data_IF_185883803830
#
_entry.id   IF_185883803830
#
_cell.length_a   1.000
_cell.length_b   1.000
_cell.length_c   1.000
_cell.angle_alpha   90.00
_cell.angle_beta   90.00
_cell.angle_gamma   90.00
#
_symmetry.space_group_name_H-M   'P 1'
#
loop_
_entity.id
_entity.type
_entity.pdbx_description
1 polymer ?
#
# COMPACT_ATOMS: atom_id res chain seq x y z
N UNK A 1 -27.33 11.27 -22.55
CA UNK A 1 -25.92 12.04 -21.90
C UNK A 1 -26.45 12.56 -20.48
N UNK A 2 -26.09 12.09 -19.35
CA UNK A 2 -26.55 12.99 -18.76
C UNK A 2 -24.99 13.62 -17.99
N UNK A 3 -24.47 14.65 -18.54
CA UNK A 3 -24.08 15.39 -18.20
C UNK A 3 -23.82 16.03 -16.42
N UNK A 4 -23.22 14.88 -15.98
CA UNK A 4 -22.48 14.94 -14.42
C UNK A 4 -23.11 16.64 -13.82
N UNK A 5 -23.90 16.87 -13.47
CA UNK A 5 -23.79 18.25 -12.68
C UNK A 5 -23.23 18.63 -11.65
N UNK A 6 -22.01 19.45 -11.76
CA UNK A 6 -20.55 19.34 -10.64
C UNK A 6 -21.34 20.01 -9.24
N UNK A 7 -22.02 19.22 -8.80
CA UNK A 7 -22.76 19.39 -7.00
C UNK A 7 -23.21 18.17 -7.11
N UNK A 8 -23.25 16.65 -7.95
CA UNK A 8 -23.88 15.49 -7.09
C UNK A 8 -22.70 14.77 -6.79
N UNK A 9 -22.52 14.77 -4.93
CA UNK A 9 -21.57 14.18 -4.50
C UNK A 9 -21.14 12.26 -5.12
N UNK A 10 -20.56 12.21 -5.45
CA UNK A 10 -20.09 11.18 -6.30
C UNK A 10 -19.66 9.82 -5.13
N UNK A 11 -20.55 9.22 -4.84
CA UNK A 11 -20.83 7.83 -3.99
C UNK A 11 -20.63 6.74 -4.89
N UNK A 12 -19.60 6.47 -5.13
CA UNK A 12 -18.61 5.35 -5.55
C UNK A 12 -19.40 4.19 -6.18
N UNK A 13 -20.31 3.75 -4.94
CA UNK A 13 -21.39 2.78 -4.67
C UNK A 13 -22.49 2.82 -5.72
N UNK A 14 -22.24 4.04 -6.49
CA UNK A 14 -23.53 3.99 -7.85
C UNK A 14 -22.95 4.29 -8.87
N UNK A 15 -21.43 4.65 -8.85
CA UNK A 15 -20.99 4.77 -9.96
C UNK A 15 -21.15 3.13 -10.71
N UNK A 16 -21.44 3.39 -12.25
CA UNK A 16 -21.02 2.64 -13.09
C UNK A 16 -19.65 2.17 -13.39
N UNK A 17 -18.78 0.46 -14.22
CA UNK A 17 -17.67 0.54 -14.84
C UNK A 17 -17.72 1.95 -15.87
N UNK A 18 -18.57 2.04 -16.57
CA UNK A 18 -17.93 3.38 -17.45
C UNK A 18 -17.92 4.36 -16.86
N UNK A 19 -19.05 4.98 -15.80
CA UNK A 19 -18.09 5.94 -15.26
C UNK A 19 -17.11 6.25 -14.57
N UNK A 20 -16.76 5.49 -13.61
CA UNK A 20 -14.59 4.86 -13.23
C UNK A 20 -13.95 5.11 -14.27
N UNK A 21 -14.60 4.29 -15.73
CA UNK A 21 -13.19 4.34 -16.65
C UNK A 21 -13.85 5.92 -17.13
N UNK A 22 -14.73 6.62 -17.34
CA UNK A 22 -14.69 8.07 -17.47
C UNK A 22 -13.95 8.98 -16.36
N UNK A 23 -13.96 8.84 -15.07
CA UNK A 23 -12.65 8.99 -14.14
C UNK A 23 -11.18 9.01 -14.56
N UNK A 24 -11.38 7.83 -14.48
CA UNK A 24 -9.84 7.07 -14.64
C UNK A 24 -8.85 7.50 -16.10
N UNK A 25 -9.54 8.50 -16.72
CA UNK A 25 -9.68 9.30 -17.89
C UNK A 25 -9.21 10.97 -17.69
N UNK A 26 -9.81 11.04 -16.38
CA UNK A 26 -10.05 12.52 -16.05
C UNK A 26 -8.82 13.46 -15.84
N UNK A 27 -8.55 14.23 -16.73
CA UNK A 27 -7.93 15.71 -17.13
C UNK A 27 -8.57 16.96 -16.41
N UNK A 28 -7.50 18.13 -16.56
CA UNK A 28 -7.62 19.58 -16.23
C UNK A 28 -9.13 19.84 -15.27
N UNK A 29 -9.71 20.14 -15.97
CA UNK A 29 -10.59 21.41 -14.84
C UNK A 29 -11.45 19.73 -13.68
N UNK A 30 -11.67 18.12 -14.60
CA UNK A 30 -12.20 17.63 -13.84
C UNK A 30 -11.79 16.77 -12.96
N UNK A 31 -10.17 16.62 -13.34
CA UNK A 31 -9.33 15.88 -12.68
C UNK A 31 -8.94 16.56 -10.86
N UNK A 32 -9.15 18.03 -11.26
CA UNK A 32 -8.76 18.99 -10.23
C UNK A 32 -10.03 19.17 -9.13
N UNK A 33 -11.18 18.94 -9.52
CA UNK A 33 -12.11 18.41 -9.00
C UNK A 33 -12.69 16.96 -8.33
N UNK A 34 -12.09 15.98 -9.05
CA UNK A 34 -11.97 14.90 -8.80
C UNK A 34 -10.73 14.93 -7.27
N UNK A 35 -9.94 15.44 -7.67
CA UNK A 35 -8.69 15.68 -6.62
C UNK A 35 -9.12 16.28 -5.27
N UNK A 36 -9.83 17.26 -5.65
CA UNK A 36 -10.40 18.55 -4.46
C UNK A 36 -11.41 17.64 -3.42
N UNK A 37 -12.43 17.10 -4.00
CA UNK A 37 -13.17 15.92 -3.72
C UNK A 37 -12.68 14.71 -2.82
N UNK A 38 -12.03 14.20 -3.24
CA UNK A 38 -11.07 13.47 -2.51
C UNK A 38 -10.53 13.91 -1.20
N UNK A 39 -9.71 14.94 -1.54
CA UNK A 39 -9.33 16.00 -0.16
C UNK A 39 -10.66 16.28 0.93
N UNK A 40 -11.71 16.45 0.12
CA UNK A 40 -12.90 17.07 1.32
C UNK A 40 -13.40 15.58 2.57
N UNK A 41 -13.02 14.63 1.56
CA UNK A 41 -13.34 13.09 1.93
C UNK A 41 -12.19 12.65 2.58
N UNK A 42 -11.00 12.77 2.85
CA UNK A 42 -9.88 12.31 3.08
C UNK A 42 -9.93 13.38 4.87
N UNK A 43 -10.43 14.53 4.68
CA UNK A 43 -10.54 15.23 5.75
C UNK A 43 -8.58 15.46 5.58
N UNK A 44 -8.02 15.81 7.11
CA UNK A 44 -6.56 16.51 7.18
C UNK A 44 -5.90 15.54 8.01
N UNK A 45 -6.59 13.96 8.33
CA UNK A 45 -5.97 12.81 9.00
C UNK A 45 -4.97 12.57 7.94
N UNK A 46 -3.96 12.02 7.97
CA UNK A 46 -2.63 11.45 7.54
C UNK A 46 -1.94 10.40 8.46
N UNK A 47 -1.88 9.12 8.66
CA UNK A 47 -1.32 8.52 9.15
C UNK A 47 0.44 7.90 8.58
N UNK A 48 1.37 8.03 9.36
CA UNK A 48 2.49 7.31 9.70
C UNK A 48 3.10 6.09 10.26
N UNK A 49 3.26 5.17 9.00
CA UNK A 49 4.22 3.98 9.98
C UNK A 49 5.04 3.69 9.25
N UNK A 50 6.17 2.88 10.54
CA UNK A 50 6.95 2.59 10.51
C UNK A 50 7.10 0.79 9.70
N UNK A 51 8.60 0.66 8.67
CA UNK A 51 8.80 -0.48 7.87
C UNK A 51 10.11 -0.94 8.55
N UNK A 52 9.65 -2.47 8.52
CA UNK A 52 10.91 -3.89 8.76
C UNK A 52 11.11 -4.93 7.76
N UNK A 53 11.95 -4.37 6.73
CA UNK A 53 12.56 -5.12 5.90
C UNK A 53 13.47 -6.47 6.58
N UNK A 54 12.75 -7.65 7.06
CA UNK A 54 13.57 -8.24 8.25
C UNK A 54 14.57 -9.64 7.62
N UNK A 55 14.11 -9.44 6.04
CA UNK A 55 15.23 -10.24 5.24
C UNK A 55 15.19 -9.63 3.92
N UNK A 56 16.33 -10.30 2.75
CA UNK A 56 16.38 -9.68 1.65
C UNK A 56 16.87 -11.22 0.47
N UNK A 57 16.67 -11.54 -0.32
CA UNK A 57 16.65 -12.61 -1.58
C UNK A 57 18.70 -12.32 -1.83
N UNK A 58 18.65 -13.59 -2.32
CA UNK A 58 20.16 -13.73 -2.94
C UNK A 58 20.92 -13.28 -4.65
N UNK A 59 19.58 -12.84 -5.00
CA UNK A 59 20.27 -11.60 -6.51
C UNK A 59 20.63 -10.51 -5.83
N UNK A 60 20.47 -9.64 -4.60
CA UNK A 60 20.89 -8.88 -4.54
C UNK A 60 22.28 -8.90 -3.56
N UNK A 61 23.31 -9.01 -4.08
CA UNK A 61 24.97 -9.12 -3.55
C UNK A 61 24.82 -8.99 -2.12
N UNK A 62 24.01 -8.94 -1.15
CA UNK A 62 23.71 -8.43 0.31
C UNK A 62 22.32 -8.78 0.61
N UNK A 63 22.81 -10.30 0.83
CA UNK A 63 21.23 -11.17 1.30
C UNK A 63 21.50 -11.18 2.81
N UNK A 64 20.71 -10.53 3.89
CA UNK A 64 20.76 -10.24 5.17
C UNK A 64 19.18 -11.19 5.69
N UNK A 65 19.21 -11.37 7.08
CA UNK A 65 18.24 -12.06 8.06
C UNK A 65 18.73 -11.05 9.42
N UNK A 66 17.34 -9.97 9.77
CA UNK A 66 17.10 -9.23 10.98
C UNK A 66 16.95 -10.56 12.06
N UNK A 67 17.82 -10.47 13.43
CA UNK A 67 17.51 -11.65 14.46
C UNK A 67 16.18 -10.86 15.21
N UNK A 68 15.97 -11.63 16.31
CA UNK A 68 15.18 -11.28 16.91
C UNK A 68 15.40 -9.84 17.40
N UNK A 69 17.04 -9.71 18.14
CA UNK A 69 17.09 -9.01 19.08
C UNK A 69 17.42 -7.08 18.21
N UNK A 70 17.17 -7.43 16.58
CA UNK A 70 17.59 -6.48 15.84
C UNK A 70 16.64 -5.57 15.52
N UNK A 71 15.69 -6.52 15.14
CA UNK A 71 13.95 -6.58 15.13
C UNK A 71 13.32 -5.52 16.16
N UNK A 72 13.47 -6.34 17.63
CA UNK A 72 13.43 -4.94 18.67
C UNK A 72 14.00 -3.88 18.59
N UNK A 73 15.05 -3.86 18.61
CA UNK A 73 16.16 -2.75 18.59
C UNK A 73 15.39 -1.60 17.95
N UNK A 74 15.06 -2.16 16.54
CA UNK A 74 14.17 -1.37 15.30
C UNK A 74 12.92 -0.63 15.96
N UNK A 75 12.27 -1.59 16.31
CA UNK A 75 10.52 -1.86 16.98
C UNK A 75 10.68 -0.59 18.01
N UNK A 76 11.69 -0.41 18.94
CA UNK A 76 11.95 1.00 19.67
C UNK A 76 12.03 1.37 19.41
N UNK A 77 12.99 2.07 17.79
CA UNK A 77 12.76 3.49 17.74
C UNK A 77 11.75 3.97 16.51
N UNK A 78 11.12 2.72 15.80
CA UNK A 78 9.36 3.02 15.69
C UNK A 78 8.97 4.10 16.66
N UNK A 79 8.81 3.14 17.69
CA UNK A 79 7.92 3.65 18.79
C UNK A 79 8.43 5.14 19.79
N UNK A 80 9.72 5.35 19.81
CA UNK A 80 10.52 6.36 19.95
C UNK A 80 10.25 8.16 18.87
N UNK A 81 10.49 7.09 18.10
CA UNK A 81 9.52 8.03 16.66
C UNK A 81 7.89 9.00 17.05
N UNK A 82 7.02 8.24 18.05
CA UNK A 82 5.99 8.29 18.05
C UNK A 82 5.14 7.66 16.88
N UNK A 83 5.60 6.49 16.22
CA UNK A 83 4.55 5.81 15.19
C UNK A 83 3.81 4.70 16.32
N UNK A 84 2.43 4.58 15.93
CA UNK A 84 2.23 3.21 16.70
C UNK A 84 1.76 2.24 16.00
N UNK A 85 2.51 2.18 14.61
CA UNK A 85 2.05 0.76 14.03
C UNK A 85 3.39 0.66 13.24
N UNK A 86 3.83 -1.20 13.10
CA UNK A 86 5.10 -1.13 12.78
C UNK A 86 4.90 -2.60 11.41
N UNK A 87 5.02 -2.36 10.09
CA UNK A 87 5.02 -3.49 9.59
C UNK A 87 6.68 -4.26 9.53
N UNK A 88 6.10 -5.80 9.95
CA UNK A 88 7.26 -6.28 9.52
C UNK A 88 7.25 -7.46 8.03
N UNK A 89 7.86 -7.28 7.09
CA UNK A 89 7.86 -7.12 5.53
C UNK A 89 9.08 -7.97 5.30
N UNK A 90 8.65 -9.27 4.25
CA UNK A 90 9.79 -10.66 3.93
C UNK A 90 9.39 -10.10 2.54
N UNK A 91 10.95 -10.70 1.96
CA UNK A 91 10.31 -10.59 0.45
C UNK A 91 10.94 -12.11 -0.01
N UNK A 92 11.06 -12.88 1.04
CA UNK A 92 11.26 -14.43 1.00
C UNK A 92 9.87 -15.26 1.32
N UNK A 93 9.88 -16.27 0.97
CA UNK A 93 8.77 -16.85 1.34
C UNK A 93 9.28 -18.28 1.98
N UNK A 94 10.05 -18.09 3.39
CA UNK A 94 10.87 -18.60 4.22
C UNK A 94 9.84 -18.81 5.63
N UNK A 95 10.04 -19.82 6.32
CA UNK A 95 9.25 -20.02 7.70
C UNK A 95 9.75 -19.12 8.57
N UNK A 96 9.28 -17.85 8.49
CA UNK A 96 9.57 -16.61 9.63
C UNK A 96 8.76 -17.00 11.27
N UNK A 97 8.04 -18.06 10.95
CA UNK A 97 7.26 -18.40 12.58
C UNK A 97 7.93 -18.14 13.59
N UNK A 98 8.62 -19.04 14.04
CA UNK A 98 9.69 -19.57 15.26
C UNK A 98 10.50 -17.60 15.16
N UNK A 99 10.82 -17.14 14.50
CA UNK A 99 11.60 -16.00 14.84
C UNK A 99 10.29 -14.62 15.21
N UNK A 100 8.95 -14.66 14.83
CA UNK A 100 7.53 -14.25 14.64
C UNK A 100 6.91 -14.85 16.08
N UNK A 101 7.03 -15.91 16.51
CA UNK A 101 6.90 -16.45 17.66
C UNK A 101 7.57 -15.51 18.84
N UNK A 102 8.94 -15.17 18.47
CA UNK A 102 9.36 -14.75 19.73
C UNK A 102 9.16 -13.04 19.59
N UNK A 103 8.88 -12.64 18.53
CA UNK A 103 8.92 -11.18 18.68
C UNK A 103 7.95 -10.74 18.47
N UNK A 104 7.11 -11.03 17.63
CA UNK A 104 5.12 -10.19 18.16
C UNK A 104 4.87 -10.16 19.54
N UNK A 105 4.78 -10.88 20.49
CA UNK A 105 4.28 -10.78 21.53
C UNK A 105 5.60 -9.50 22.16
N UNK A 106 6.81 -9.52 22.47
CA UNK A 106 7.36 -8.52 22.93
C UNK A 106 7.10 -6.91 22.31
N UNK A 107 6.98 -7.09 21.15
CA UNK A 107 6.45 -5.69 20.04
C UNK A 107 4.56 -4.96 20.57
N UNK A 108 3.79 -6.34 20.70
CA UNK A 108 2.55 -6.26 21.32
C UNK A 108 2.22 -5.44 22.31
N UNK A 109 2.98 -6.27 23.55
CA UNK A 109 2.62 -6.22 25.39
C UNK A 109 4.08 -5.09 25.84
N UNK A 110 5.01 -5.06 25.15
CA UNK A 110 6.15 -4.26 25.87
C UNK A 110 5.75 -2.88 24.84
N UNK A 111 5.97 -2.84 23.43
CA UNK A 111 6.11 -1.71 23.28
C UNK A 111 4.81 -0.86 22.54
N UNK A 112 3.31 -1.60 22.79
CA UNK A 112 2.08 -1.35 22.61
C UNK A 112 2.30 -0.54 21.00
N UNK A 113 2.44 -1.66 20.14
CA UNK A 113 2.34 -1.27 18.72
C UNK A 113 1.77 -1.98 18.01
N UNK A 114 0.87 -1.88 17.18
CA UNK A 114 0.18 -2.21 16.02
C UNK A 114 1.05 -2.99 15.16
N UNK A 115 0.66 -4.34 15.01
CA UNK A 115 1.31 -5.34 13.94
C UNK A 115 1.13 -5.16 12.65
N UNK A 116 1.72 -5.22 12.07
CA UNK A 116 1.19 -5.56 10.11
C UNK A 116 2.43 -6.61 9.75
N UNK A 117 1.63 -8.17 9.20
CA UNK A 117 2.66 -8.77 8.43
C UNK A 117 2.63 -8.45 7.01
N UNK A 118 3.94 -8.50 5.75
CA UNK A 118 3.80 -8.80 4.73
C UNK A 118 4.67 -9.83 4.09
N UNK A 119 4.59 -10.88 4.40
CA UNK A 119 4.95 -12.11 3.79
C UNK A 119 4.77 -13.22 2.30
N UNK A 120 3.39 -12.22 2.25
CA UNK A 120 3.14 -13.15 0.85
C UNK A 120 1.64 -14.49 1.29
N UNK A 121 1.46 -15.18 0.40
CA UNK A 121 1.14 -16.11 0.82
C UNK A 121 1.20 -17.17 1.54
N UNK A 122 -0.03 -17.43 2.55
CA UNK A 122 0.35 -18.95 3.70
C UNK A 122 -0.95 -19.66 3.83
N UNK A 123 -0.72 -20.70 4.78
CA UNK A 123 -1.67 -21.37 4.77
C UNK A 123 -2.61 -20.63 5.89
N UNK A 124 -4.10 -21.42 6.20
CA UNK A 124 -4.96 -20.82 7.15
C UNK A 124 -4.46 -21.07 8.73
N UNK A 125 -4.00 -22.16 8.87
CA UNK A 125 -3.18 -22.62 10.32
C UNK A 125 -2.34 -21.20 10.21
N UNK A 126 -1.61 -20.80 9.60
CA UNK A 126 0.09 -19.82 9.78
C UNK A 126 -1.01 -18.17 10.24
N UNK A 127 -1.66 -18.32 9.12
CA UNK A 127 -2.46 -16.80 9.62
C UNK A 127 -3.42 -16.94 11.13
N UNK A 128 -3.88 -18.25 10.87
CA UNK A 128 -4.79 -18.32 12.61
C UNK A 128 -3.59 -18.09 13.59
N UNK A 129 -2.29 -18.74 13.60
CA UNK A 129 -1.47 -18.76 15.06
C UNK A 129 -0.59 -17.29 14.79
N UNK A 130 -0.57 -16.60 13.29
CA UNK A 130 -0.39 -15.22 13.69
C UNK A 130 -1.45 -14.09 13.89
N UNK A 131 -2.64 -14.31 14.17
CA UNK A 131 -3.34 -13.91 14.49
C UNK A 131 -3.55 -14.25 16.20
N UNK A 132 -3.74 -15.31 16.90
CA UNK A 132 -3.22 -15.66 18.44
C UNK A 132 -2.17 -14.77 18.76
N UNK A 133 -1.16 -14.48 17.90
CA UNK A 133 0.17 -13.93 18.35
C UNK A 133 -0.24 -12.07 18.85
N UNK A 134 -1.24 -11.59 18.44
CA UNK A 134 -1.62 -10.61 18.18
C UNK A 134 -1.36 -9.83 17.36
N UNK A 135 -0.81 -10.06 15.77
CA UNK A 135 -0.85 -9.48 14.52
C UNK A 135 -2.62 -8.81 14.54
N UNK A 136 -2.46 -7.38 13.97
CA UNK A 136 -3.53 -6.58 14.13
C UNK A 136 -4.14 -6.54 12.33
N UNK A 137 -3.17 -6.48 11.27
CA UNK A 137 -3.45 -6.71 9.94
C UNK A 137 -2.40 -7.38 9.29
N UNK A 138 -2.89 -7.88 7.83
CA UNK A 138 -2.17 -8.31 7.21
C UNK A 138 -2.04 -8.14 5.97
N UNK A 139 -0.72 -7.63 5.07
CA UNK A 139 -1.03 -7.03 3.72
C UNK A 139 -0.30 -8.03 2.67
N UNK A 140 -1.63 -8.16 2.02
CA UNK A 140 -1.32 -8.85 0.54
C UNK A 140 -2.12 -8.27 -0.64
N UNK A 141 -1.39 -7.84 -1.62
CA UNK A 141 -2.02 -7.05 -2.77
C UNK A 141 -2.60 -8.24 -3.47
N UNK A 142 -3.58 -8.14 -3.92
CA UNK A 142 -4.29 -8.80 -5.17
C UNK A 142 -3.06 -8.93 -6.80
N UNK A 143 -2.85 -6.88 -7.26
CA UNK A 143 -2.05 -6.44 -7.42
C UNK A 143 -2.89 -6.17 -9.20
N UNK A 144 -4.00 -7.76 -9.39
CA UNK A 144 -4.56 -7.47 -11.04
C UNK A 144 -6.15 -8.46 -10.49
N UNK A 145 -6.68 -7.96 -11.15
CA UNK A 145 -8.17 -8.44 -10.62
C UNK A 145 -8.40 -9.52 -12.34
N UNK A 146 -7.22 -9.27 -13.00
CA UNK A 146 -6.91 -10.00 -14.43
C UNK A 146 -6.15 -11.10 -14.41
N UNK A 147 -6.73 -12.37 -14.39
CA UNK A 147 -6.02 -13.60 -14.29
C UNK A 147 -4.97 -13.73 -15.35
N UNK A 148 -4.33 -13.47 -16.66
CA UNK A 148 -3.63 -13.47 -17.38
C UNK A 148 -2.75 -12.54 -16.82
N UNK A 149 -3.45 -11.10 -17.16
CA UNK A 149 -1.75 -10.00 -16.40
C UNK A 149 -1.35 -10.66 -15.10
N UNK A 150 -2.23 -11.22 -14.35
CA UNK A 150 -1.62 -11.83 -13.03
C UNK A 150 -0.70 -12.33 -13.30
N UNK A 151 -0.80 -13.50 -14.39
CA UNK A 151 0.27 -14.99 -14.73
C UNK A 151 1.26 -14.54 -14.73
N UNK A 152 1.13 -13.04 -15.44
CA UNK A 152 3.04 -12.45 -15.93
C UNK A 152 3.93 -11.65 -14.78
N UNK A 153 2.72 -11.45 -13.68
CA UNK A 153 3.72 -10.54 -12.73
C UNK A 153 3.74 -11.28 -11.25
N UNK A 154 2.88 -12.54 -11.24
CA UNK A 154 3.12 -13.02 -9.81
C UNK A 154 3.42 -14.73 -9.81
N UNK A 155 4.15 -15.37 -9.08
CA UNK A 155 4.46 -16.99 -9.31
C UNK A 155 3.28 -17.79 -9.03
N UNK A 156 2.09 -17.04 -8.07
CA UNK A 156 1.03 -17.87 -7.83
C UNK A 156 -0.56 -17.27 -8.55
N UNK A 157 -1.46 -17.54 -9.21
CA UNK A 157 -2.52 -17.87 -9.03
C UNK A 157 -3.25 -16.38 -8.59
N UNK A 158 -3.95 -15.42 -9.46
CA UNK A 158 -5.24 -14.49 -8.61
C UNK A 158 -5.92 -15.66 -7.67
N UNK A 159 -6.46 -16.61 -8.09
CA UNK A 159 -7.61 -17.22 -7.04
C UNK A 159 -7.21 -17.44 -5.70
N UNK A 160 -5.76 -18.09 -5.80
CA UNK A 160 -5.03 -18.29 -4.68
C UNK A 160 -4.91 -16.79 -3.64
N UNK A 161 -4.54 -15.81 -4.05
CA UNK A 161 -4.37 -14.53 -3.23
C UNK A 161 -5.55 -14.25 -2.70
N UNK A 162 -6.55 -14.34 -3.47
CA UNK A 162 -7.69 -13.96 -3.16
C UNK A 162 -8.75 -14.61 -2.45
N UNK A 163 -8.22 -16.11 -2.21
CA UNK A 163 -8.52 -16.96 -1.00
C UNK A 163 -8.00 -16.96 0.58
N UNK A 164 -6.72 -16.41 0.59
CA UNK A 164 -5.67 -16.00 1.51
C UNK A 164 -6.26 -14.95 2.11
N UNK A 165 -7.05 -13.57 1.41
CA UNK A 165 -7.65 -12.42 1.76
C UNK A 165 -8.89 -12.85 2.61
N UNK A 166 -9.59 -13.89 2.03
CA UNK A 166 -10.63 -14.23 2.24
C UNK A 166 -10.36 -14.94 3.50
N UNK A 167 -9.78 -15.87 3.32
CA UNK A 167 -8.87 -16.61 4.74
C UNK A 167 -8.64 -15.81 6.16
N UNK A 168 -7.49 -14.14 5.82
CA UNK A 168 -7.91 -13.46 6.72
C UNK A 168 -8.45 -12.52 7.12
N UNK A 169 -9.85 -12.43 5.99
CA UNK A 169 -10.57 -11.22 6.79
C UNK A 169 -12.01 -12.66 7.64
N UNK A 170 -11.84 -13.72 7.26
CA UNK A 170 -12.54 -15.17 8.38
C UNK A 170 -11.85 -15.29 9.60
N UNK A 171 -10.86 -14.99 9.92
CA UNK A 171 -9.63 -14.86 10.72
C UNK A 171 -10.15 -13.75 11.81
N UNK A 172 -10.69 -12.59 11.47
CA UNK A 172 -11.12 -11.30 11.98
C UNK A 172 -9.50 -10.64 11.55
N UNK A 173 -8.98 -10.92 10.77
CA UNK A 173 -7.70 -9.80 11.04
C UNK A 173 -8.05 -8.64 9.42
N UNK A 174 -7.70 -7.76 9.88
CA UNK A 174 -7.08 -6.75 9.01
C UNK A 174 -6.95 -6.80 7.99
N UNK A 175 -7.07 -6.57 6.85
CA UNK A 175 -6.14 -6.81 5.02
C UNK A 175 -5.94 -5.49 4.46
N UNK A 176 -4.77 -5.65 4.37
CA UNK A 176 -4.21 -4.32 3.43
C UNK A 176 -3.99 -5.20 2.04
N UNK A 177 -4.49 -4.27 0.79
CA UNK A 177 -4.27 -5.04 -0.03
C UNK A 177 -4.43 -3.46 -0.76
N UNK A 178 -4.21 -3.75 -2.12
CA UNK A 178 -4.60 -3.22 -3.76
C UNK A 178 -4.01 -4.30 -5.12
N UNK A 179 -4.04 -2.97 -5.91
CA UNK A 179 -3.67 -3.27 -7.37
C UNK A 179 -2.51 -2.22 -7.65
N UNK A 180 -1.81 -3.12 -8.48
CA UNK A 180 -1.05 -2.42 -9.69
C UNK A 180 -1.37 -1.30 -10.65
N UNK A 181 -0.82 -0.44 -10.72
CA UNK A 181 -1.65 0.61 -12.20
C UNK A 181 -0.41 0.60 -13.44
N UNK A 182 -0.78 0.06 -14.55
CA UNK A 182 -0.18 0.41 -15.57
C UNK A 182 0.79 -0.16 -16.10
N UNK A 183 0.19 -1.77 -15.64
CA UNK A 183 0.89 -3.00 -15.72
C UNK A 183 0.94 -3.21 -17.88
N UNK A 184 2.16 -3.55 -18.10
CA UNK A 184 2.55 -3.51 -19.67
C UNK A 184 1.00 -4.77 -20.10
N UNK A 185 -0.08 -4.01 -20.87
CA UNK A 185 -0.92 -4.55 -21.64
C UNK A 185 -2.86 -4.52 -20.46
N UNK A 186 -2.47 -3.53 -19.60
CA UNK A 186 -3.08 -3.35 -18.92
C UNK A 186 -3.97 -2.75 -19.43
N UNK A 187 -5.45 -2.91 -19.71
CA UNK A 187 -6.62 -1.61 -20.26
C UNK A 187 -7.20 -0.81 -19.23
N UNK A 188 -7.74 0.32 -19.44
CA UNK A 188 -8.70 1.02 -18.10
C UNK A 188 -9.95 -0.33 -17.59
N UNK A 189 -10.11 -1.04 -18.65
CA UNK A 189 -11.11 -1.52 -18.27
C UNK A 189 -10.74 -2.61 -17.25
N UNK A 190 -9.64 -3.01 -16.94
CA UNK A 190 -8.60 -3.91 -16.17
C UNK A 190 -8.84 -2.96 -15.01
N UNK A 191 -8.22 -1.62 -14.75
CA UNK A 191 -8.64 -1.13 -13.63
C UNK A 191 -9.58 -0.49 -12.95
N UNK A 192 -10.65 -0.65 -13.87
CA UNK A 192 -11.91 -0.41 -13.18
C UNK A 192 -12.46 -1.49 -12.63
N UNK A 193 -11.71 -2.69 -13.41
CA UNK A 193 -12.24 -3.85 -12.41
C UNK A 193 -11.19 -4.28 -10.96
N UNK A 194 -10.13 -3.85 -11.25
CA UNK A 194 -9.24 -3.67 -9.91
C UNK A 194 -10.20 -2.88 -9.12
N UNK A 195 -11.06 -1.80 -9.57
CA UNK A 195 -11.18 -0.59 -8.40
C UNK A 195 -12.61 -1.55 -7.64
N UNK A 196 -13.42 -2.22 -8.54
CA UNK A 196 -14.94 -2.39 -8.37
C UNK A 196 -14.81 -4.02 -7.57
N UNK A 197 -13.56 -4.63 -7.64
CA UNK A 197 -12.60 -5.76 -6.70
C UNK A 197 -12.39 -5.49 -5.04
N UNK A 198 -11.52 -4.15 -5.26
CA UNK A 198 -11.29 -3.75 -4.12
C UNK A 198 -12.46 -2.77 -3.29
N UNK A 199 -13.35 -2.72 -4.07
CA UNK A 199 -14.87 -1.83 -3.32
C UNK A 199 -15.53 -3.23 -2.31
N UNK A 200 -15.55 -4.59 -3.28
CA UNK A 200 -16.01 -5.51 -3.04
C UNK A 200 -15.18 -6.28 -1.20
N UNK A 201 -13.75 -5.99 -1.40
CA UNK A 201 -12.96 -6.47 -0.59
C UNK A 201 -13.42 -5.68 0.57
N UNK A 202 -13.11 -4.35 0.65
CA UNK A 202 -13.64 -3.42 1.73
C UNK A 202 -11.86 -3.72 2.62
N UNK A 203 -10.73 -3.20 2.18
CA UNK A 203 -9.68 -3.39 2.74
C UNK A 203 -9.63 -2.27 3.67
N UNK A 204 -9.03 -2.56 4.83
CA UNK A 204 -8.25 -1.50 5.89
C UNK A 204 -7.69 -0.35 5.45
N UNK A 205 -6.61 -0.88 4.27
CA UNK A 205 -5.51 -0.10 3.69
C UNK A 205 -5.52 -0.56 2.17
N UNK A 206 -5.47 0.51 1.39
CA UNK A 206 -5.52 0.48 -0.39
C UNK A 206 -3.67 0.42 -0.36
N UNK A 207 -3.52 -0.32 -1.01
CA UNK A 207 -2.72 0.08 -1.78
C UNK A 207 -2.41 0.51 -3.65
N UNK A 208 -2.35 1.24 -3.85
CA UNK A 208 -2.57 1.61 -5.18
C UNK A 208 -1.11 1.91 -5.65
N UNK A 209 -0.37 1.12 -6.14
CA UNK A 209 1.05 0.69 -6.79
C UNK A 209 1.37 1.16 -7.94
N UNK A 210 1.44 2.38 -8.60
CA UNK A 210 2.50 2.52 -9.90
C UNK A 210 3.33 1.25 -10.06
N UNK A 211 3.06 0.33 -11.53
CA UNK A 211 4.17 -0.39 -12.23
C UNK A 211 5.11 0.67 -12.89
N UNK A 212 6.40 0.65 -12.53
CA UNK A 212 8.17 1.17 -12.80
C UNK A 212 8.23 1.18 -13.51
N UNK A 213 8.40 1.52 -15.08
CA UNK A 213 9.69 1.10 -15.97
C UNK A 213 10.54 2.60 -15.93
N UNK A 214 11.39 2.51 -17.38
CA UNK A 214 12.46 3.51 -17.69
C UNK A 214 12.07 4.64 -17.44
N UNK A 215 10.81 4.83 -17.90
CA UNK A 215 10.03 6.49 -18.55
C UNK A 215 9.11 6.33 -18.45
N UNK A 216 8.24 6.48 -17.19
CA UNK A 216 6.82 6.87 -16.84
C UNK A 216 6.68 8.29 -17.91
N UNK A 217 5.37 8.00 -18.51
CA UNK A 217 4.72 9.22 -18.96
C UNK A 217 3.83 9.97 -18.04
N UNK A 218 3.75 11.27 -18.29
CA UNK A 218 2.90 11.88 -17.12
C UNK A 218 1.45 11.27 -17.45
N UNK A 219 0.88 11.04 -18.13
CA UNK A 219 -0.48 10.12 -18.23
C UNK A 219 -0.43 8.74 -17.46
N UNK A 220 0.79 8.00 -17.46
CA UNK A 220 0.78 7.20 -16.69
C UNK A 220 0.58 7.27 -15.25
N UNK A 221 1.39 8.37 -14.40
CA UNK A 221 1.06 8.77 -13.21
C UNK A 221 0.04 9.67 -12.74
N UNK A 222 -0.70 10.80 -13.98
CA UNK A 222 -2.21 10.86 -14.10
C UNK A 222 -2.88 9.38 -13.47
N UNK A 223 -3.06 8.74 -13.96
CA UNK A 223 -4.07 7.16 -13.96
C UNK A 223 -3.40 6.86 -12.94
N UNK A 224 -2.56 6.75 -11.98
CA UNK A 224 -2.61 6.26 -10.77
C UNK A 224 -3.06 7.13 -9.46
N UNK A 225 -2.79 8.46 -10.12
CA UNK A 225 -3.75 9.95 -9.04
C UNK A 225 -5.31 9.33 -9.63
N UNK A 226 -5.94 9.55 -10.32
CA UNK A 226 -7.10 9.47 -10.81
C UNK A 226 -7.68 7.66 -9.98
N UNK A 227 -6.41 7.12 -10.08
CA UNK A 227 -7.09 5.61 -9.41
C UNK A 227 -7.15 5.81 -7.79
N UNK A 228 -6.13 6.39 -7.05
CA UNK A 228 -5.95 7.17 -5.49
C UNK A 228 -7.72 7.71 -5.31
N UNK A 229 -7.79 9.04 -5.91
CA UNK A 229 -8.79 9.71 -5.91
C UNK A 229 -9.99 8.96 -5.94
N UNK A 230 -10.25 8.07 -6.93
CA UNK A 230 -11.75 6.83 -7.17
C UNK A 230 -11.81 6.23 -5.72
N UNK A 231 -10.53 5.44 -5.47
CA UNK A 231 -10.85 4.70 -4.41
C UNK A 231 -11.01 5.53 -2.76
N UNK A 232 -10.79 7.13 -3.26
CA UNK A 232 -11.49 8.06 -1.75
C UNK A 232 -12.58 7.65 -1.69
N UNK A 233 -12.92 8.00 -2.92
CA UNK A 233 -14.46 8.16 -3.45
C UNK A 233 -15.54 7.22 -2.78
N UNK A 234 -14.82 5.75 -3.07
CA UNK A 234 -15.83 4.50 -2.62
C UNK A 234 -15.76 4.37 -1.28
N UNK A 235 -14.21 4.29 -0.94
CA UNK A 235 -13.69 3.98 0.47
C UNK A 235 -13.29 4.87 1.23
N UNK A 236 -14.17 5.34 1.72
CA UNK A 236 -14.08 7.22 2.64
C UNK A 236 -13.73 6.84 4.23
N UNK A 237 -13.35 5.76 4.47
CA UNK A 237 -12.90 5.33 5.76
C UNK A 237 -11.52 4.88 5.67
N UNK A 238 -11.21 4.00 4.61
CA UNK A 238 -10.13 3.15 4.69
C UNK A 238 -8.72 3.79 4.22
N UNK A 239 -7.70 3.70 5.03
CA UNK A 239 -6.72 4.37 4.69
C UNK A 239 -5.63 3.98 3.46
N UNK A 240 -5.44 5.11 2.89
CA UNK A 240 -4.92 5.06 1.16
C UNK A 240 -3.68 4.77 1.06
N UNK A 241 -2.83 4.35 0.60
CA UNK A 241 -1.28 4.61 0.77
C UNK A 241 -0.67 5.38 -0.39
N UNK A 242 0.42 6.32 -0.09
CA UNK A 242 1.10 6.88 -1.20
C UNK A 242 2.14 6.35 -1.48
N UNK A 243 2.37 5.28 -2.19
CA UNK A 243 3.22 4.34 -2.04
C UNK A 243 4.50 4.93 -2.59
N UNK A 244 5.88 4.51 -2.25
CA UNK A 244 7.24 4.92 -2.57
C UNK A 244 7.46 4.59 -3.99
N UNK A 245 6.89 3.66 -4.85
CA UNK A 245 6.61 3.74 -5.93
C UNK A 245 6.55 5.27 -6.94
N UNK A 246 5.76 6.17 -5.87
CA UNK A 246 5.62 7.15 -6.81
C UNK A 246 6.45 8.31 -7.01
N UNK A 247 7.39 8.32 -5.78
CA UNK A 247 8.17 9.35 -5.68
C UNK A 247 9.53 8.92 -6.61
N UNK A 248 9.60 7.28 -7.51
CA UNK A 248 10.53 7.03 -8.34
C UNK A 248 10.60 7.32 -9.12
N UNK A 249 8.67 7.84 -10.00
CA UNK A 249 8.24 7.87 -10.95
C UNK A 249 8.18 9.51 -11.15
N UNK A 250 8.50 10.48 -9.68
CA UNK A 250 8.38 11.70 -10.27
C UNK A 250 9.12 12.15 -8.74
N UNK A 251 9.81 13.01 -8.64
CA UNK A 251 9.68 14.70 -7.69
C UNK A 251 8.44 14.91 -7.05
N UNK A 252 8.12 14.20 -5.96
CA UNK A 252 7.04 15.23 -5.28
C UNK A 252 6.13 14.14 -5.94
N UNK A 253 6.77 12.60 -6.21
CA UNK A 253 5.16 11.62 -6.44
C UNK A 253 4.55 11.06 -4.92
N UNK A 254 5.10 11.58 -3.95
CA UNK A 254 3.88 11.26 -2.61
C UNK A 254 3.81 12.31 -2.66
N UNK A 255 4.04 14.04 -2.15
CA UNK A 255 3.00 14.77 -2.28
C UNK A 255 1.82 14.41 -2.84
N UNK A 256 1.95 14.30 -4.46
CA UNK A 256 1.11 14.20 -5.63
C UNK A 256 0.02 12.87 -5.08
N UNK A 257 0.40 11.94 -4.55
CA UNK A 257 -0.75 10.71 -4.08
C UNK A 257 -1.22 11.44 -2.49
N UNK A 258 -0.78 12.06 -1.64
CA UNK A 258 -1.67 12.62 -0.43
C UNK A 258 -2.79 13.45 -1.52
N UNK A 259 -2.06 14.80 -2.20
CA UNK A 259 -3.11 15.62 -2.66
C UNK A 259 -4.24 14.93 -3.86
N UNK A 260 -3.91 13.27 -4.10
CA UNK A 260 -5.61 13.10 -4.77
C UNK A 260 -6.10 12.28 -3.79
N UNK A 261 -6.13 12.27 -2.64
CA UNK A 261 -6.90 11.63 -1.54
C UNK A 261 -6.09 10.34 -0.52
N UNK A 262 -4.89 10.08 -0.84
CA UNK A 262 -4.00 9.36 0.09
C UNK A 262 -3.84 9.76 1.00
N UNK A 263 -3.99 9.18 2.06
CA UNK A 263 -3.41 9.04 3.55
C UNK A 263 -2.70 8.29 4.66
N UNK A 264 -2.26 7.73 4.27
CA UNK A 264 -1.09 6.98 4.71
C UNK A 264 0.22 6.81 3.57
N UNK A 265 1.09 6.94 4.85
CA UNK A 265 2.47 7.48 4.44
C UNK A 265 3.63 5.87 5.38
N UNK A 266 4.31 5.47 4.39
CA UNK A 266 5.35 3.93 5.22
C UNK A 266 6.62 4.55 4.69
N UNK A 267 7.25 4.47 5.97
CA UNK A 267 8.88 4.77 6.43
C UNK A 267 9.65 3.78 7.12
N UNK A 268 10.65 3.97 5.96
CA UNK A 268 11.61 2.65 6.30
C UNK A 268 12.05 3.04 7.59
N UNK A 269 12.82 1.83 8.66
CA UNK A 269 13.20 2.08 9.32
C UNK A 269 14.32 1.15 9.67
N UNK A 270 14.68 0.33 8.06
CA UNK A 270 15.31 -0.67 8.21
C UNK A 270 17.02 -0.11 8.11
N UNK A 271 17.95 -1.01 9.11
CA UNK A 271 19.16 0.40 8.97
C UNK A 271 20.06 -0.27 7.78
N UNK A 272 20.59 1.55 7.66
CA UNK A 272 21.39 1.67 6.04
C UNK A 272 22.34 -0.11 5.83
N UNK A 273 23.39 -0.54 6.95
CA UNK A 273 24.11 -1.13 6.83
C UNK A 273 23.67 -2.78 6.07
N UNK A 274 22.01 -2.90 6.77
CA UNK A 274 21.38 -3.94 5.14
C UNK A 274 20.57 -3.47 4.37
N UNK A 275 20.41 -2.05 4.02
CA UNK A 275 19.57 -1.48 3.18
C UNK A 275 20.14 -0.22 2.50
N UNK A 276 21.40 -0.88 1.73
CA UNK A 276 22.36 -0.23 0.94
C UNK A 276 21.70 -0.33 -0.73
N UNK A 277 21.11 -1.41 -0.88
CA UNK A 277 21.05 -1.65 -2.35
C UNK A 277 19.44 -2.57 -2.87
N UNK A 278 18.58 -1.62 -2.68
CA UNK A 278 17.37 -1.73 -3.02
C UNK A 278 17.23 -1.16 -4.34
N UNK A 279 17.35 -2.28 -5.34
CA UNK A 279 17.01 -2.28 -6.80
C UNK A 279 15.98 -3.21 -7.31
N UNK A 280 14.66 -3.09 -6.97
CA UNK A 280 13.81 -4.15 -8.31
C UNK A 280 13.38 -3.46 -9.20
N UNK A 281 13.61 -3.95 -10.48
CA UNK A 281 13.53 -3.10 -11.87
C UNK A 281 13.44 -1.66 -12.26
N UNK A 282 13.98 -1.39 -12.67
CA UNK A 282 14.78 0.13 -12.97
C UNK A 282 14.91 0.60 -11.49
N UNK A 283 15.91 1.64 -11.90
CA UNK A 283 16.90 2.22 -11.21
C UNK A 283 16.76 3.08 -9.97
N UNK A 284 16.83 2.50 -8.58
CA UNK A 284 16.93 2.57 -7.33
C UNK A 284 15.55 3.44 -6.77
N UNK A 285 15.49 2.17 -5.66
CA UNK A 285 14.23 2.69 -4.46
C UNK A 285 14.82 3.86 -3.83
N UNK A 286 14.16 5.13 -4.00
CA UNK A 286 14.34 5.81 -2.90
C UNK A 286 13.84 5.60 -1.56
N UNK A 287 14.46 5.12 -0.15
CA UNK A 287 14.35 4.86 0.88
C UNK A 287 13.81 6.51 1.74
N UNK A 288 12.56 6.24 1.98
CA UNK A 288 11.77 7.55 2.46
C UNK A 288 12.31 7.26 4.19
N UNK A 289 12.78 8.19 4.47
CA UNK A 289 13.57 8.44 6.02
C UNK A 289 12.04 9.49 6.42
N UNK A 290 11.86 9.59 8.10
CA UNK A 290 10.83 10.48 9.25
C UNK A 290 10.77 12.02 8.46
N UNK A 291 12.18 12.25 8.33
CA UNK A 291 11.95 13.46 7.44
C UNK A 291 11.37 14.11 6.60
N UNK A 292 11.94 13.54 5.47
CA UNK A 292 11.14 13.59 3.96
C UNK A 292 9.60 13.29 4.34
N UNK A 293 8.91 12.53 4.85
CA UNK A 293 7.53 11.99 5.17
C UNK A 293 6.90 13.31 5.64
N UNK A 294 7.77 13.84 6.79
CA UNK A 294 7.47 15.48 7.46
C UNK A 294 7.69 15.88 6.69
N UNK A 295 8.37 16.87 5.87
CA UNK A 295 8.60 17.84 4.81
C UNK A 295 7.18 17.40 4.29
N UNK A 296 6.78 16.12 3.39
CA UNK A 296 5.83 16.43 2.19
C UNK A 296 4.54 15.99 2.97
N UNK A 297 4.13 16.09 4.47
CA UNK A 297 3.14 16.29 4.99
C UNK A 297 2.99 18.51 5.13
N UNK A 298 4.00 18.76 5.29
CA UNK A 298 4.09 20.44 5.57
C UNK A 298 3.99 21.08 4.43
N UNK A 299 4.93 20.24 3.30
CA UNK A 299 3.73 21.23 1.79
C UNK A 299 3.07 20.93 1.17
N UNK A 300 2.10 20.11 1.73
CA UNK A 300 0.50 19.47 1.89
C UNK A 300 -0.41 19.91 2.76
N UNK A 301 -0.14 21.20 3.46
CA UNK A 301 -0.38 21.97 4.79
C UNK A 301 -1.00 20.78 5.59
N UNK A 302 -0.71 19.57 5.97
CA UNK A 302 -1.25 18.50 7.16
C UNK A 302 -0.07 18.93 8.07
N UNK A 303 -0.82 17.33 8.96
CA UNK A 303 0.05 17.45 10.13
C UNK A 303 -0.11 15.87 10.47
N UNK A 304 0.50 14.75 10.59
CA UNK A 304 0.75 14.15 11.25
C UNK A 304 -0.51 13.53 12.39
N UNK A 305 -1.52 12.44 11.66
CA UNK A 305 -2.31 11.81 13.13
C UNK A 305 -1.69 11.29 13.81
#
# INVERSE_FOLDING_TARGET
MKLVKTEEVYDLKYLTKREIIELLKAQGKLQQDLFKRAREIRLDQVKMRGIIDISTDSEDRNCYYLDHQAIIAIAKQIKAANLDTIVLQSRHNLEWNSLLEEVIPVIKNELNLNIILSLGERNKEVYQKYAKLGVNSFALDFGTSNPILAANVFQTPLRQRLRCLNFLQQLGLKVETGNIVGLPGQTLENIAEDILLTLEIQPSVINCVPFVNDYNSQEEINLVLNTIAIYRLGLKKSLITSANALEQLKLDGKLMGINAGANLLNINFTPAQFGKQYAIHSRQRLVIGLEQAVDTLQRAGLKSA
#
